data_IF_734809810779
#
_entry.id   IF_734809810779
#
_cell.length_a   1.000
_cell.length_b   1.000
_cell.length_c   1.000
_cell.angle_alpha   90.00
_cell.angle_beta   90.00
_cell.angle_gamma   90.00
#
_symmetry.space_group_name_H-M   'P 1'
#
loop_
_entity.id
_entity.type
_entity.pdbx_description
1 polymer ?
#
# COMPACT_ATOMS: atom_id res chain seq x y z
N UNK A 1 3.97 16.44 -34.15
CA UNK A 1 2.54 16.27 -33.56
C UNK A 1 2.20 14.46 -34.14
N UNK A 2 1.62 13.91 -33.39
CA UNK A 2 1.42 12.39 -33.78
C UNK A 2 -0.34 11.88 -34.47
N UNK A 3 -0.97 13.09 -33.87
CA UNK A 3 -2.03 12.87 -34.52
C UNK A 3 -2.98 12.77 -36.26
N UNK A 4 -1.90 13.36 -36.87
CA UNK A 4 -2.39 13.05 -38.84
C UNK A 4 -1.77 11.28 -38.47
N UNK A 5 -1.39 10.42 -37.86
CA UNK A 5 -1.17 9.22 -38.09
C UNK A 5 -2.22 8.57 -37.71
N UNK A 6 -2.94 8.81 -36.95
CA UNK A 6 -3.83 8.39 -35.69
C UNK A 6 -5.46 8.11 -36.37
N UNK A 7 -6.14 6.63 -36.69
CA UNK A 7 -7.35 6.93 -37.14
C UNK A 7 -8.44 7.87 -35.31
N UNK A 8 -9.56 8.53 -36.02
CA UNK A 8 -10.73 8.54 -34.83
C UNK A 8 -10.47 7.32 -34.05
N UNK A 9 -10.69 6.00 -34.07
CA UNK A 9 -11.08 4.79 -33.16
C UNK A 9 -9.83 4.68 -32.39
N UNK A 10 -8.66 5.33 -33.38
CA UNK A 10 -7.20 5.18 -32.03
C UNK A 10 -7.25 6.07 -30.91
N UNK A 11 -7.67 7.25 -31.70
CA UNK A 11 -7.81 8.60 -30.72
C UNK A 11 -8.94 8.66 -29.77
N UNK A 12 -10.00 7.24 -29.94
CA UNK A 12 -11.07 7.37 -28.55
C UNK A 12 -10.67 6.78 -27.35
N UNK A 13 -9.01 5.96 -27.77
CA UNK A 13 -9.07 5.01 -26.58
C UNK A 13 -7.55 5.41 -25.92
N UNK A 14 -7.55 6.90 -26.11
CA UNK A 14 -6.27 7.52 -25.59
C UNK A 14 -7.04 8.07 -23.76
N UNK A 15 -6.08 7.74 -23.02
CA UNK A 15 -6.33 8.34 -21.86
C UNK A 15 -5.77 9.63 -21.26
N UNK A 16 -6.00 10.49 -21.01
CA UNK A 16 -4.36 11.67 -20.76
C UNK A 16 -4.90 12.19 -18.98
N UNK A 17 -3.77 11.59 -18.36
CA UNK A 17 -3.59 11.92 -16.90
C UNK A 17 -2.52 12.74 -16.78
N UNK A 18 -3.04 13.95 -15.63
CA UNK A 18 -2.25 14.44 -15.48
C UNK A 18 -1.24 13.80 -13.58
N UNK A 19 0.17 14.27 -13.90
CA UNK A 19 0.86 13.90 -12.57
C UNK A 19 0.44 13.25 -11.57
N UNK A 20 -0.81 13.78 -11.34
CA UNK A 20 -1.32 13.91 -9.64
C UNK A 20 -2.17 12.85 -9.33
N UNK A 21 -2.94 12.29 -11.01
CA UNK A 21 -3.95 11.52 -11.26
C UNK A 21 -3.74 10.03 -11.97
N UNK A 22 -2.05 10.17 -12.14
CA UNK A 22 -1.67 8.92 -12.93
C UNK A 22 -1.31 7.65 -12.11
N UNK A 23 -1.44 7.64 -10.74
CA UNK A 23 -1.67 6.09 -10.40
C UNK A 23 -3.32 5.93 -10.11
N UNK A 24 -3.77 6.90 -10.18
CA UNK A 24 -5.43 6.71 -10.06
C UNK A 24 -6.28 5.96 -10.74
N UNK A 25 -5.12 6.57 -12.46
CA UNK A 25 -5.90 6.37 -13.51
C UNK A 25 -5.55 4.29 -13.93
N UNK A 26 -4.26 4.51 -13.45
CA UNK A 26 -3.73 3.06 -13.92
C UNK A 26 -4.33 2.41 -13.08
N UNK A 27 -4.62 2.19 -11.83
CA UNK A 27 -5.58 1.52 -10.78
C UNK A 27 -6.96 1.33 -11.64
N UNK A 28 -7.41 1.89 -12.10
CA UNK A 28 -8.84 1.53 -12.84
C UNK A 28 -8.69 0.28 -14.29
N UNK A 29 -7.39 -0.06 -14.91
CA UNK A 29 -7.00 -0.63 -15.68
C UNK A 29 -6.26 -1.54 -15.64
N UNK A 30 -5.06 -1.51 -14.55
CA UNK A 30 -3.77 -2.38 -14.15
C UNK A 30 -4.30 -2.60 -12.63
N UNK A 31 -4.06 -3.69 -12.08
CA UNK A 31 -4.21 -3.97 -10.53
C UNK A 31 -2.95 -3.21 -9.85
N UNK A 32 -2.66 -2.66 -8.67
CA UNK A 32 -1.42 -2.36 -8.01
C UNK A 32 -0.92 -3.29 -7.46
N UNK A 33 -0.69 -3.85 -7.65
CA UNK A 33 0.79 -5.00 -7.93
C UNK A 33 1.08 -5.49 -8.88
N UNK A 34 0.71 -4.82 -9.99
CA UNK A 34 1.42 -5.00 -11.83
C UNK A 34 1.95 -3.76 -11.98
N UNK A 35 1.22 -2.45 -11.27
CA UNK A 35 1.75 -1.00 -11.57
C UNK A 35 3.22 -1.22 -11.29
N UNK A 36 4.08 -0.39 -12.12
CA UNK A 36 5.62 -0.50 -11.55
C UNK A 36 5.59 0.66 -10.68
N UNK A 37 6.69 0.46 -9.07
CA UNK A 37 6.59 1.96 -8.37
C UNK A 37 6.88 3.62 -8.88
N UNK A 38 7.91 3.23 -10.00
CA UNK A 38 7.69 4.80 -10.85
C UNK A 38 6.17 5.26 -10.94
N UNK A 39 5.29 4.14 -10.74
CA UNK A 39 3.66 5.12 -11.30
C UNK A 39 3.02 4.58 -10.63
N UNK A 40 3.33 4.38 -8.91
CA UNK A 40 2.65 4.58 -7.66
C UNK A 40 2.06 3.09 -7.52
N UNK A 41 2.53 1.99 -7.98
CA UNK A 41 2.17 0.34 -7.62
C UNK A 41 3.31 0.03 -6.62
N UNK A 42 3.44 -1.46 -6.67
CA UNK A 42 3.91 -1.89 -6.03
C UNK A 42 4.52 -3.09 -6.38
N UNK A 43 4.78 -3.34 -8.01
CA UNK A 43 5.45 -3.96 -8.76
C UNK A 43 7.07 -3.33 -9.02
N UNK A 44 7.74 -4.06 -8.43
CA UNK A 44 9.34 -4.23 -8.53
C UNK A 44 10.41 -4.80 -9.80
N UNK A 45 11.21 -4.61 -10.43
CA UNK A 45 11.80 -5.09 -11.11
C UNK A 45 12.42 -6.27 -10.77
N UNK A 46 12.53 -7.44 -12.40
CA UNK A 46 12.69 -8.66 -11.62
C UNK A 46 14.21 -8.85 -10.91
N UNK A 47 14.55 -7.75 -10.78
CA UNK A 47 16.19 -7.74 -10.61
C UNK A 47 16.86 -8.42 -9.25
N UNK A 48 15.51 -8.29 -8.30
CA UNK A 48 15.70 -8.77 -6.65
C UNK A 48 15.49 -10.33 -6.58
N UNK A 49 16.54 -10.89 -6.11
CA UNK A 49 16.47 -12.15 -6.41
C UNK A 49 15.74 -13.01 -5.89
N UNK A 50 14.74 -12.02 -4.52
CA UNK A 50 13.89 -12.93 -3.90
C UNK A 50 12.62 -12.35 -2.79
N UNK A 51 11.90 -11.13 -3.91
CA UNK A 51 10.84 -10.55 -3.18
C UNK A 51 9.88 -11.38 -2.37
N UNK A 52 9.63 -10.43 -1.49
CA UNK A 52 8.78 -11.75 -0.20
C UNK A 52 7.20 -11.18 -0.93
N UNK A 53 6.89 -10.38 -2.02
CA UNK A 53 5.48 -10.67 -2.70
C UNK A 53 6.19 -10.80 -4.51
N UNK A 54 4.99 -11.24 -5.37
CA UNK A 54 5.02 -11.51 -6.72
C UNK A 54 3.88 -10.51 -6.98
N UNK A 55 3.71 -10.48 -8.30
CA UNK A 55 2.35 -10.35 -9.23
C UNK A 55 1.28 -11.18 -8.81
N UNK A 56 1.34 -12.40 -8.46
CA UNK A 56 0.10 -12.93 -8.12
C UNK A 56 -0.35 -12.74 -6.73
N UNK A 57 0.33 -11.67 -6.11
CA UNK A 57 -0.11 -11.49 -4.47
C UNK A 57 -1.29 -10.09 -4.77
N UNK A 58 -2.01 -10.10 -4.49
CA UNK A 58 -3.04 -9.15 -4.41
C UNK A 58 -2.76 -7.73 -3.72
N UNK A 59 -2.91 -6.61 -4.53
CA UNK A 59 -2.76 -5.20 -3.88
C UNK A 59 -4.31 -4.38 -3.69
N UNK A 60 -4.30 -4.54 -2.66
CA UNK A 60 -5.51 -2.97 -2.03
C UNK A 60 -5.06 -1.71 -2.15
N UNK A 61 -5.48 -1.29 -2.60
CA UNK A 61 -5.38 0.42 -3.20
C UNK A 61 -7.35 1.35 -2.62
N UNK A 62 -6.41 2.27 -1.52
CA UNK A 62 -7.86 3.06 -0.64
C UNK A 62 -7.21 4.64 -0.82
N UNK A 63 -8.52 5.51 -0.79
CA UNK A 63 -7.90 6.96 -0.86
C UNK A 63 -8.18 7.01 0.15
N UNK A 64 -6.69 7.68 0.59
CA UNK A 64 -6.82 8.97 2.06
C UNK A 64 -7.53 10.07 1.52
N UNK A 65 -8.56 10.37 2.43
CA UNK A 65 -9.44 12.18 2.02
C UNK A 65 -8.25 12.87 2.95
N UNK A 66 -8.48 14.14 2.50
CA UNK A 66 -7.91 15.76 3.07
C UNK A 66 -7.61 15.26 4.64
N UNK A 67 -7.41 15.99 5.18
CA UNK A 67 -7.19 16.23 6.85
C UNK A 67 -8.16 15.11 7.57
N UNK A 68 -7.76 13.72 6.93
CA UNK A 68 -7.69 12.37 7.91
C UNK A 68 -7.19 11.52 8.10
N UNK A 69 -7.26 10.96 8.89
CA UNK A 69 -7.14 9.76 9.43
C UNK A 69 -7.27 8.45 8.69
N UNK A 70 -7.04 7.50 8.12
CA UNK A 70 -7.47 6.29 7.15
C UNK A 70 -6.48 5.26 8.36
N UNK A 71 -7.39 4.36 8.66
CA UNK A 71 -6.89 2.84 9.28
C UNK A 71 -7.74 1.94 8.37
N UNK A 72 -6.90 0.65 8.14
CA UNK A 72 -7.15 -0.60 7.97
C UNK A 72 -6.24 -1.79 9.44
N UNK A 73 -7.50 -2.10 9.13
CA UNK A 73 -7.23 -3.65 10.37
C UNK A 73 -6.99 -4.66 9.53
N UNK A 74 -6.15 -5.60 9.75
CA UNK A 74 -6.05 -6.79 9.53
C UNK A 74 -6.02 -7.67 10.59
N UNK A 75 -7.24 -8.70 10.70
CA UNK A 75 -7.64 -9.46 11.94
C UNK A 75 -6.92 -11.02 11.59
N UNK A 76 -6.84 -11.35 12.62
CA UNK A 76 -5.95 -12.30 12.88
C UNK A 76 -6.35 -13.24 13.94
N UNK A 77 -6.43 -14.68 13.25
CA UNK A 77 -7.64 -15.28 13.33
C UNK A 77 -6.75 -17.05 14.14
N UNK A 78 -5.10 -16.71 13.88
CA UNK A 78 -4.19 -18.15 13.99
C UNK A 78 -3.14 -17.71 14.58
N UNK A 79 -2.66 -18.24 15.49
CA UNK A 79 -0.72 -17.73 15.50
C UNK A 79 -0.27 -18.02 14.08
N UNK A 80 0.36 -16.50 13.81
CA UNK A 80 1.06 -16.76 12.46
C UNK A 80 2.30 -15.55 12.17
N UNK A 81 2.85 -15.22 10.90
CA UNK A 81 3.74 -14.02 10.90
C UNK A 81 3.14 -13.52 9.96
N UNK A 82 2.67 -12.07 10.05
CA UNK A 82 1.98 -11.48 9.06
C UNK A 82 3.34 -10.79 8.39
N UNK A 83 3.71 -10.49 7.28
CA UNK A 83 4.10 -9.87 6.75
C UNK A 83 3.53 -8.68 5.62
N UNK A 84 3.88 -7.60 5.59
CA UNK A 84 2.75 -6.84 4.69
C UNK A 84 4.47 -5.66 4.11
N UNK A 85 3.63 -5.07 3.20
CA UNK A 85 4.33 -4.33 2.70
C UNK A 85 3.38 -2.91 2.43
N UNK A 86 3.56 -1.53 1.66
CA UNK A 86 2.52 -0.82 1.48
C UNK A 86 3.43 0.78 1.14
N UNK A 87 2.80 1.60 0.73
CA UNK A 87 3.05 2.73 -0.42
C UNK A 87 1.96 3.53 0.03
N UNK A 88 2.40 4.71 0.46
CA UNK A 88 1.30 6.53 -0.01
C UNK A 88 1.89 7.00 -1.45
N UNK A 89 1.13 7.26 -2.70
CA UNK A 89 0.92 8.23 -3.44
C UNK A 89 0.84 9.52 -3.14
N UNK A 90 2.27 10.26 -3.64
CA UNK A 90 2.14 11.67 -2.94
C UNK A 90 2.85 12.39 -1.72
N UNK A 91 3.28 11.05 -1.11
CA UNK A 91 3.73 11.43 0.17
C UNK A 91 3.40 12.16 1.56
N UNK A 92 4.11 12.62 2.41
CA UNK A 92 3.73 13.87 2.88
C UNK A 92 2.59 13.35 4.35
N UNK A 93 2.61 11.92 4.55
CA UNK A 93 1.99 11.34 5.25
C UNK A 93 2.17 10.68 6.23
N UNK A 94 2.05 10.61 7.58
CA UNK A 94 1.85 9.86 9.05
C UNK A 94 1.83 8.31 8.72
N UNK A 95 2.53 7.55 8.77
CA UNK A 95 2.39 6.35 8.71
C UNK A 95 2.25 5.79 9.93
N UNK A 96 1.76 4.46 11.02
CA UNK A 96 2.02 3.99 12.11
C UNK A 96 1.92 2.32 11.89
N UNK A 97 1.80 1.74 12.59
CA UNK A 97 1.50 0.24 12.88
C UNK A 97 1.48 -0.39 14.20
N UNK A 98 0.17 -0.77 14.88
CA UNK A 98 0.14 -1.40 15.75
C UNK A 98 -0.74 -2.65 15.82
N UNK A 99 -0.51 -3.80 16.61
CA UNK A 99 -1.05 -4.89 16.93
C UNK A 99 -1.44 -5.02 18.56
N UNK A 100 -2.87 -5.02 18.27
CA UNK A 100 -4.00 -4.86 19.51
C UNK A 100 -4.46 -6.65 19.26
N UNK A 101 -4.04 -6.88 20.68
CA UNK A 101 -4.48 -8.27 20.97
C UNK A 101 -5.80 -8.25 21.29
N UNK A 102 -6.55 -9.45 21.28
CA UNK A 102 -8.20 -9.80 21.69
C UNK A 102 -8.38 -10.33 23.13
N UNK A 103 -7.31 -10.48 23.98
CA UNK A 103 -7.06 -10.97 24.85
C UNK A 103 -7.25 -10.01 26.04
N UNK A 104 -8.46 -10.27 27.18
CA UNK A 104 -8.46 -8.81 27.99
C UNK A 104 -7.19 -8.57 28.82
N UNK A 105 -6.84 -7.63 29.00
CA UNK A 105 -5.74 -7.25 29.67
C UNK A 105 -4.42 -6.93 28.88
N UNK A 106 -4.65 -7.37 28.31
CA UNK A 106 -3.06 -7.61 26.99
C UNK A 106 -2.77 -6.00 26.17
N UNK A 107 -1.48 -5.00 26.44
CA UNK A 107 -1.58 -4.50 26.08
C UNK A 107 -1.37 -3.91 24.41
N UNK A 108 -1.84 -3.27 23.73
CA UNK A 108 -1.48 -2.21 22.49
C UNK A 108 -0.08 -2.70 22.36
N UNK A 109 0.97 -2.91 21.28
CA UNK A 109 2.26 -3.91 20.76
C UNK A 109 2.40 -2.18 19.70
N UNK A 110 2.95 -1.49 19.95
CA UNK A 110 3.61 -0.70 18.86
C UNK A 110 4.49 -0.95 17.90
N UNK A 111 4.36 -1.94 16.84
CA UNK A 111 5.14 -2.37 15.99
C UNK A 111 6.00 -1.06 15.20
N UNK A 112 5.33 0.27 14.59
CA UNK A 112 5.64 1.20 14.06
C UNK A 112 5.50 1.99 14.73
N UNK A 113 6.31 3.61 15.24
CA UNK A 113 5.89 4.72 16.20
C UNK A 113 5.77 5.37 14.86
N UNK A 114 4.28 6.51 14.98
CA UNK A 114 4.13 7.40 13.70
C UNK A 114 5.71 8.04 13.23
N UNK A 115 5.60 7.54 11.99
CA UNK A 115 6.98 7.80 11.15
C UNK A 115 5.80 9.30 9.75
N UNK A 116 6.61 10.19 9.43
CA UNK A 116 6.29 10.73 8.69
C UNK A 116 7.17 10.47 7.22
N UNK A 117 6.45 9.88 6.31
CA UNK A 117 6.66 9.72 5.18
C UNK A 117 7.12 10.69 4.26
N UNK A 118 8.44 11.00 3.68
CA UNK A 118 8.65 11.49 2.70
C UNK A 118 9.15 11.14 1.05
N UNK A 119 9.09 12.44 0.05
CA UNK A 119 9.62 11.91 -0.75
C UNK A 119 11.00 10.96 -1.09
N UNK A 120 11.91 11.19 -0.41
CA UNK A 120 13.14 10.79 -0.02
C UNK A 120 13.17 9.38 0.77
N UNK A 121 12.38 8.60 1.22
CA UNK A 121 11.94 7.99 1.94
C UNK A 121 11.93 6.62 1.10
N UNK A 122 12.05 5.63 1.38
CA UNK A 122 11.67 4.23 0.94
C UNK A 122 10.39 4.07 0.20
N UNK A 123 10.66 3.88 -1.32
CA UNK A 123 9.10 4.00 -1.78
C UNK A 123 7.78 3.36 -1.34
N UNK A 124 8.75 1.88 -0.80
CA UNK A 124 7.69 0.62 -0.32
C UNK A 124 8.36 0.32 0.77
N UNK A 125 7.53 0.35 1.73
CA UNK A 125 7.79 -0.04 3.47
C UNK A 125 7.13 -1.24 3.22
N UNK A 126 7.97 -2.41 4.10
CA UNK A 126 8.10 -3.27 3.91
C UNK A 126 7.96 -4.03 5.13
N UNK A 127 7.29 -4.08 6.53
CA UNK A 127 7.10 -4.61 7.95
C UNK A 127 6.63 -6.43 7.79
N UNK A 128 7.40 -6.94 9.19
CA UNK A 128 7.33 -8.26 9.33
C UNK A 128 6.22 -8.32 10.97
N UNK A 129 5.45 -9.17 11.58
CA UNK A 129 5.01 -8.95 12.96
C UNK A 129 4.85 -10.69 13.32
N UNK A 130 4.95 -11.25 14.27
CA UNK A 130 4.96 -12.79 14.62
C UNK A 130 3.48 -12.22 15.57
N UNK A 131 2.96 -13.08 15.26
CA UNK A 131 1.84 -13.13 16.18
C UNK A 131 1.75 -14.41 17.11
N UNK A 132 1.73 -14.06 18.77
CA UNK A 132 1.18 -15.41 19.65
C UNK A 132 -0.02 -15.60 19.72
N UNK A 133 -1.02 -14.25 19.81
CA UNK A 133 -2.17 -14.37 20.38
C UNK A 133 -3.16 -14.29 19.09
N UNK A 134 -4.75 -14.17 19.62
CA UNK A 134 -5.65 -13.53 18.55
C UNK A 134 -5.39 -11.66 18.93
N UNK A 135 -6.17 -11.37 17.47
CA UNK A 135 -6.16 -9.93 17.09
C UNK A 135 -6.12 -9.16 16.40
N UNK A 136 -5.53 -8.24 16.41
CA UNK A 136 -5.59 -7.46 14.85
C UNK A 136 -3.99 -6.67 14.52
N UNK A 137 -3.84 -6.34 13.20
CA UNK A 137 -2.80 -5.33 12.91
C UNK A 137 -3.81 -4.14 12.73
N UNK A 138 -3.42 -3.09 13.31
CA UNK A 138 -3.89 -1.76 12.64
C UNK A 138 -3.01 -0.61 11.95
N UNK A 139 -3.02 -0.34 10.66
CA UNK A 139 -2.42 0.34 9.96
C UNK A 139 -2.82 1.34 9.58
N UNK A 140 -2.26 2.45 10.55
CA UNK A 140 -2.81 3.85 10.44
C UNK A 140 -2.13 4.80 9.51
N UNK A 141 -2.86 5.42 8.85
CA UNK A 141 -1.97 6.80 7.66
C UNK A 141 -2.99 7.83 8.08
N UNK A 142 -2.30 8.86 8.45
CA UNK A 142 -2.92 10.12 9.01
C UNK A 142 -2.11 11.25 7.09
N UNK A 143 -2.81 11.75 7.29
CA UNK A 143 -2.99 13.25 6.12
C UNK A 143 -3.02 14.15 6.83
N UNK A 144 -2.05 15.10 7.00
CA UNK A 144 -2.36 16.21 7.11
C UNK A 144 -2.85 17.19 5.99
N UNK A 145 -2.56 16.78 4.91
CA UNK A 145 -2.18 17.57 3.52
C UNK A 145 -3.55 17.93 3.31
N UNK A 146 -4.00 18.73 2.71
CA UNK A 146 -5.08 19.01 1.87
C UNK A 146 -5.63 18.24 0.51
N UNK A 147 -4.62 17.85 -0.16
CA UNK A 147 -4.49 16.37 -0.94
C UNK A 147 -5.19 15.18 -1.06
N UNK A 148 -5.84 14.41 -1.75
CA UNK A 148 -6.29 13.28 -1.57
C UNK A 148 -5.24 12.29 -2.05
N UNK A 149 -4.82 11.32 -1.24
CA UNK A 149 -3.55 10.65 -0.99
C UNK A 149 -4.39 9.17 -2.06
N UNK A 150 -3.68 7.89 -2.47
CA UNK A 150 -3.44 6.45 -2.16
C UNK A 150 -2.65 6.02 -1.39
N UNK A 151 -3.22 5.19 -0.86
CA UNK A 151 -2.44 4.18 0.01
C UNK A 151 -2.65 3.04 -0.91
N UNK A 152 -1.55 2.29 -0.64
CA UNK A 152 -1.28 0.78 -1.61
C UNK A 152 -0.96 -0.24 -0.47
N UNK A 153 -1.43 -1.23 -0.19
CA UNK A 153 -1.14 -2.05 0.19
C UNK A 153 -1.21 -3.96 -0.10
N UNK A 154 -0.29 -4.86 0.85
CA UNK A 154 -0.68 -5.72 0.44
C UNK A 154 -0.23 -6.64 1.74
N UNK A 155 -0.80 -8.03 2.34
CA UNK A 155 -0.34 -8.57 3.27
C UNK A 155 -0.05 -10.19 2.51
N UNK A 156 0.47 -10.92 3.39
CA UNK A 156 0.24 -12.15 3.36
C UNK A 156 0.89 -13.06 4.86
N UNK A 157 -0.21 -14.04 5.50
CA UNK A 157 0.50 -14.60 6.21
C UNK A 157 0.87 -16.03 6.19
N UNK A 158 2.32 -16.18 7.04
CA UNK A 158 2.92 -17.23 6.92
C UNK A 158 2.68 -17.65 8.06
N UNK A 159 2.88 -19.60 7.81
CA UNK A 159 2.66 -19.85 8.80
C UNK A 159 4.01 -20.09 10.52
N UNK A 160 3.21 -19.75 11.63
CA UNK A 160 4.24 -20.02 12.66
C UNK A 160 5.36 -21.08 12.59
N UNK A 161 6.35 -20.73 12.18
CA UNK A 161 7.16 -21.29 12.49
C UNK A 161 8.12 -20.81 13.70
N UNK A 162 8.03 -22.40 15.05
CA UNK A 162 8.89 -22.07 16.07
C UNK A 162 10.35 -21.66 15.98
#
# INVERSE_FOLDING_TARGET
MISPFLTQRTKSKFVFAGPSRTAEILFKYISPEQVPIQYGGLSVDFCDCNPEFSMDDPATAITVRPATKQTVEIQVNEKCTIVWELRVVGWEVTYSAEYVPNAEGAYTVVIQKPKKMAPTDEPVVANSFKIGELGKIVLAIDNPTSKRKKFVYRFKVKPFCN
#
